data_IF_322968505402
#
_entry.id   IF_322968505402
#
_cell.length_a   1.000
_cell.length_b   1.000
_cell.length_c   1.000
_cell.angle_alpha   90.00
_cell.angle_beta   90.00
_cell.angle_gamma   90.00
#
_symmetry.space_group_name_H-M   'P 1'
#
loop_
_entity.id
_entity.type
_entity.pdbx_description
1 polymer ?
#
# COMPACT_ATOMS: atom_id res chain seq x y z
N UNK A 1 9.52 -12.88 -8.90
CA UNK A 1 9.81 -11.53 -7.80
C UNK A 1 10.54 -10.47 -7.87
N UNK A 2 11.54 -10.85 -7.93
CA UNK A 2 12.60 -9.82 -8.05
C UNK A 2 12.36 -8.81 -8.68
N UNK A 3 12.09 -8.43 -9.84
CA UNK A 3 11.26 -7.43 -10.88
C UNK A 3 10.49 -6.22 -10.35
N UNK A 4 9.58 -7.37 -9.82
CA UNK A 4 8.36 -6.38 -8.81
C UNK A 4 8.77 -5.85 -7.45
N UNK A 5 10.38 -6.64 -6.75
CA UNK A 5 11.14 -5.72 -5.51
C UNK A 5 11.52 -4.59 -5.79
N UNK A 6 11.69 -4.23 -7.21
CA UNK A 6 12.57 -3.09 -8.21
C UNK A 6 11.26 -1.80 -7.40
N UNK A 7 10.00 -1.91 -7.37
CA UNK A 7 9.24 -1.17 -7.07
C UNK A 7 8.31 -1.39 -5.29
N UNK A 8 8.59 -2.06 -4.81
CA UNK A 8 8.11 -2.14 -3.17
C UNK A 8 9.42 -2.50 -2.43
N UNK A 9 9.49 -2.63 -1.05
CA UNK A 9 10.28 -3.12 0.30
C UNK A 9 10.58 -4.43 0.37
N UNK A 10 11.20 -4.94 0.91
CA UNK A 10 11.48 -5.93 1.35
C UNK A 10 10.68 -6.79 1.82
N UNK A 11 10.01 -6.37 3.07
CA UNK A 11 8.78 -7.06 3.83
C UNK A 11 7.71 -6.85 3.42
N UNK A 12 7.53 -6.14 2.17
CA UNK A 12 6.23 -6.26 1.31
C UNK A 12 6.47 -7.29 -0.07
N UNK A 13 7.04 -7.49 -0.45
CA UNK A 13 7.54 -8.89 -1.29
C UNK A 13 7.64 -9.77 -0.42
N UNK A 14 8.50 -10.16 0.42
CA UNK A 14 8.38 -10.90 1.48
C UNK A 14 6.72 -11.93 2.09
N UNK A 15 5.65 -10.72 1.92
CA UNK A 15 5.02 -11.29 2.72
C UNK A 15 3.97 -12.09 1.02
N UNK A 16 4.25 -11.01 0.24
CA UNK A 16 3.60 -11.62 -1.05
C UNK A 16 4.21 -13.02 -1.61
N UNK A 17 5.71 -13.53 -1.51
CA UNK A 17 6.12 -14.68 -1.68
C UNK A 17 5.25 -15.36 -0.86
N UNK A 18 5.27 -15.28 0.14
CA UNK A 18 4.44 -16.32 1.61
C UNK A 18 3.01 -16.58 0.80
N UNK A 19 2.34 -15.71 0.76
CA UNK A 19 1.03 -16.03 0.26
C UNK A 19 1.05 -16.62 -0.94
N UNK A 20 1.74 -16.61 -1.96
CA UNK A 20 2.24 -17.36 -3.14
C UNK A 20 2.31 -18.67 -2.90
N UNK A 21 3.62 -19.16 -2.10
CA UNK A 21 3.64 -19.92 -1.69
C UNK A 21 2.81 -20.94 -1.10
N UNK A 22 2.30 -20.33 0.02
CA UNK A 22 1.23 -21.27 0.52
C UNK A 22 -0.14 -21.69 -0.33
N UNK A 23 -0.45 -20.66 -1.55
CA UNK A 23 -1.06 -20.94 -2.52
C UNK A 23 -0.80 -22.24 -3.21
N UNK A 24 0.48 -22.45 -3.49
CA UNK A 24 0.98 -23.09 -4.38
C UNK A 24 1.16 -24.78 -3.46
N UNK A 25 1.20 -24.84 -1.91
CA UNK A 25 1.54 -26.13 -1.33
C UNK A 25 -0.18 -26.31 -0.88
N UNK A 26 -0.73 -25.44 -1.04
CA UNK A 26 -2.35 -25.93 -1.18
C UNK A 26 -2.58 -26.67 -2.27
N UNK A 27 -2.46 -26.22 -3.39
CA UNK A 27 -2.93 -26.89 -5.06
C UNK A 27 -2.11 -28.42 -4.66
N UNK A 28 -0.60 -28.27 -4.53
CA UNK A 28 0.22 -29.60 -3.88
C UNK A 28 -0.77 -30.38 -2.94
N UNK A 29 -1.22 -30.43 -2.21
CA UNK A 29 -1.89 -31.21 -1.15
C UNK A 29 -3.70 -31.34 -1.70
N UNK A 30 -3.49 -30.68 -2.21
CA UNK A 30 -4.94 -31.34 -3.50
C UNK A 30 -4.86 -32.04 -4.78
N UNK A 31 -3.33 -32.41 -4.78
CA UNK A 31 -2.56 -33.32 -5.81
C UNK A 31 -2.96 -32.72 -7.23
N UNK A 32 -2.56 -31.43 -7.51
CA UNK A 32 -2.75 -30.46 -8.73
C UNK A 32 -0.88 -30.86 -8.82
N UNK A 33 -0.78 -31.24 -10.23
CA UNK A 33 0.52 -31.01 -10.40
C UNK A 33 1.39 -29.96 -10.93
N UNK A 34 1.97 -29.48 -10.07
CA UNK A 34 2.18 -27.68 -10.45
C UNK A 34 3.88 -27.95 -9.46
N UNK A 35 4.39 -27.19 -10.09
CA UNK A 35 6.44 -27.07 -9.69
C UNK A 35 5.92 -25.94 -8.61
N UNK A 36 7.18 -26.14 -7.87
CA UNK A 36 6.84 -25.16 -6.57
C UNK A 36 8.22 -24.21 -7.56
N UNK A 37 7.80 -23.37 -7.79
CA UNK A 37 8.75 -22.28 -7.95
C UNK A 37 8.95 -20.94 -7.10
N UNK A 38 8.45 -21.42 -6.07
CA UNK A 38 8.99 -20.27 -5.32
C UNK A 38 9.66 -20.67 -3.88
N UNK A 39 9.86 -21.85 -3.98
CA UNK A 39 11.15 -22.95 -3.42
C UNK A 39 12.52 -22.46 -3.27
N UNK A 40 13.59 -21.96 -2.59
CA UNK A 40 14.62 -21.34 -3.03
C UNK A 40 15.23 -20.23 -3.62
N UNK A 41 13.71 -19.17 -3.58
CA UNK A 41 13.98 -18.03 -4.03
C UNK A 41 14.66 -17.20 -3.30
N UNK A 42 15.34 -16.30 -3.62
CA UNK A 42 15.92 -15.22 -3.88
C UNK A 42 15.46 -13.79 -3.49
N UNK A 43 14.91 -13.35 -2.68
CA UNK A 43 14.41 -12.02 -2.90
C UNK A 43 14.98 -11.10 -2.45
N UNK A 44 15.02 -10.26 -3.68
CA UNK A 44 15.95 -8.85 -3.59
C UNK A 44 14.97 -7.14 -3.86
N UNK A 45 15.03 -6.62 -2.92
CA UNK A 45 14.14 -5.66 -2.90
C UNK A 45 15.64 -4.01 -3.41
N UNK A 46 15.08 -3.18 -4.23
CA UNK A 46 16.31 -2.17 -4.51
C UNK A 46 15.77 -1.07 -3.69
N UNK A 47 14.39 -1.03 -3.08
CA UNK A 47 13.93 -0.18 -1.94
C UNK A 47 15.06 0.25 -0.69
N UNK A 48 15.11 0.72 -0.28
CA UNK A 48 15.80 1.20 1.19
C UNK A 48 14.91 0.83 2.03
N UNK A 49 15.09 -0.47 2.74
CA UNK A 49 14.13 -0.55 4.27
C UNK A 49 14.45 0.51 5.00
N UNK A 50 12.78 1.52 5.71
CA UNK A 50 13.12 2.54 6.38
C UNK A 50 13.65 1.85 8.11
N UNK A 51 14.70 2.60 8.26
CA UNK A 51 15.20 2.39 9.71
C UNK A 51 13.89 2.61 10.57
N UNK A 52 13.95 1.86 11.74
CA UNK A 52 13.32 1.68 12.78
C UNK A 52 12.91 3.04 13.79
N UNK A 53 14.36 3.67 13.87
CA UNK A 53 14.05 4.83 14.55
C UNK A 53 13.71 5.76 13.59
N UNK A 54 13.80 6.03 12.04
CA UNK A 54 12.75 6.71 10.97
C UNK A 54 11.62 6.92 11.41
N UNK A 55 11.05 6.22 12.31
CA UNK A 55 9.56 5.60 12.36
C UNK A 55 8.88 6.61 13.30
N UNK A 56 9.90 7.09 14.26
CA UNK A 56 9.32 7.53 15.49
C UNK A 56 9.30 9.33 14.94
N UNK A 57 8.30 10.21 15.72
CA UNK A 57 9.08 11.43 15.70
C UNK A 57 10.00 11.90 16.60
N UNK A 58 11.10 12.34 16.14
CA UNK A 58 12.03 13.03 16.78
C UNK A 58 12.02 14.30 17.32
N UNK A 59 11.97 15.19 16.06
CA UNK A 59 11.80 16.84 16.44
C UNK A 59 10.32 17.14 16.40
N UNK A 60 10.27 18.59 16.48
CA UNK A 60 9.06 19.49 16.14
C UNK A 60 8.67 19.58 15.06
N UNK A 61 9.56 19.39 14.00
CA UNK A 61 9.71 19.60 12.55
C UNK A 61 9.05 18.45 12.36
N UNK A 62 9.56 17.07 12.58
CA UNK A 62 8.57 15.73 11.88
C UNK A 62 7.14 15.83 12.53
N UNK A 63 7.25 16.35 13.40
CA UNK A 63 5.37 16.53 13.89
C UNK A 63 4.91 17.12 13.13
N UNK A 64 5.07 18.51 12.73
CA UNK A 64 4.64 19.63 11.80
C UNK A 64 4.66 19.05 10.34
N UNK A 65 5.97 18.20 10.13
CA UNK A 65 5.74 17.40 8.46
C UNK A 65 4.53 16.32 8.28
N UNK A 66 4.55 15.75 9.90
CA UNK A 66 3.21 14.75 10.13
C UNK A 66 1.55 15.55 9.62
N UNK A 67 1.83 15.94 10.26
CA UNK A 67 0.26 17.33 10.19
C UNK A 67 -0.09 17.61 8.91
N UNK A 68 0.98 18.02 8.09
CA UNK A 68 0.89 18.42 6.57
C UNK A 68 0.73 17.45 5.63
N UNK A 69 1.56 16.34 6.08
CA UNK A 69 1.22 15.14 5.43
C UNK A 69 -0.05 14.51 5.25
N UNK A 70 -1.00 14.01 6.63
CA UNK A 70 -2.66 14.22 6.78
C UNK A 70 -3.26 15.30 6.51
N UNK A 71 -3.05 16.79 6.45
CA UNK A 71 -3.87 17.42 6.25
C UNK A 71 -3.96 17.24 4.41
N UNK A 72 -2.89 17.07 3.38
CA UNK A 72 -2.91 17.02 2.28
C UNK A 72 -2.97 15.65 1.93
N UNK A 73 -2.91 14.27 2.54
CA UNK A 73 -4.03 13.18 2.25
C UNK A 73 -5.46 13.19 2.18
N UNK A 74 -6.05 13.77 3.05
CA UNK A 74 -7.03 14.15 3.37
C UNK A 74 -8.38 15.52 2.20
N UNK A 75 -7.16 15.82 1.83
CA UNK A 75 -7.51 17.13 0.57
C UNK A 75 -7.20 16.17 -0.68
N UNK A 76 -6.33 15.41 -1.02
CA UNK A 76 -5.94 14.48 -2.01
C UNK A 76 -7.73 13.81 -2.26
N UNK A 77 -8.27 12.73 -0.99
CA UNK A 77 -9.20 12.35 -0.61
C UNK A 77 -10.60 12.87 -1.22
N UNK A 78 -10.06 14.16 -0.03
CA UNK A 78 -11.71 15.29 -0.70
C UNK A 78 -12.01 15.45 -2.53
N UNK A 79 -10.77 15.86 -2.89
CA UNK A 79 -10.94 15.88 -4.04
C UNK A 79 -11.32 14.63 -5.16
N UNK A 80 -10.77 13.56 -4.67
CA UNK A 80 -11.21 12.43 -5.48
C UNK A 80 -12.10 12.46 -5.35
N UNK A 81 -12.97 12.30 -4.29
CA UNK A 81 -14.49 11.50 -4.16
C UNK A 81 -15.10 12.86 -4.78
N UNK A 82 -15.02 14.05 -4.66
CA UNK A 82 -15.74 15.59 -5.87
C UNK A 82 -15.58 14.77 -7.16
N UNK A 83 -14.55 14.75 -7.47
CA UNK A 83 -13.84 14.52 -8.71
C UNK A 83 -14.72 12.41 -9.84
N UNK A 84 -15.18 11.98 -8.50
CA UNK A 84 -16.24 10.50 -8.38
C UNK A 84 -17.66 10.91 -8.31
N UNK A 85 -18.30 12.44 -8.38
CA UNK A 85 -18.94 12.07 -8.16
C UNK A 85 -20.06 11.74 -7.23
N UNK A 86 -18.91 10.94 -5.95
CA UNK A 86 -19.67 10.70 -4.53
C UNK A 86 -19.89 11.53 -3.59
N UNK A 87 -19.56 13.57 -3.97
CA UNK A 87 -20.42 14.23 -3.03
C UNK A 87 -21.44 14.63 -3.66
N UNK A 88 -22.36 14.46 -2.98
CA UNK A 88 -23.56 15.41 -3.08
C UNK A 88 -23.86 16.74 -3.28
N UNK A 89 -23.70 17.31 -4.31
CA UNK A 89 -24.10 19.09 -4.09
C UNK A 89 -25.77 18.83 -3.85
N UNK A 90 -25.98 19.51 -2.68
CA UNK A 90 -27.81 20.07 -1.68
C UNK A 90 -27.16 21.55 -3.00
N UNK A 91 -28.60 21.23 -3.62
CA UNK A 91 -28.63 22.57 -4.48
C UNK A 91 -29.28 23.28 -2.91
N UNK A 92 -28.96 24.11 -2.78
CA UNK A 92 -29.72 25.01 -2.20
C UNK A 92 -30.41 25.83 -2.37
N UNK A 93 -31.42 25.81 -2.53
CA UNK A 93 -32.96 26.39 -3.94
C UNK A 93 -33.21 27.82 -3.26
N UNK A 94 -32.27 28.54 -4.27
CA UNK A 94 -32.80 30.07 -3.77
C UNK A 94 -34.65 29.88 -3.91
N UNK A 95 -35.20 30.38 -3.08
CA UNK A 95 -36.66 30.53 -3.33
C UNK A 95 -36.81 31.53 -4.15
N UNK A 96 -36.93 31.51 -4.80
CA UNK A 96 -37.82 32.56 -6.17
C UNK A 96 -39.06 33.27 -5.57
N UNK A 97 -38.69 34.30 -5.24
CA UNK A 97 -40.58 35.29 -4.40
C UNK A 97 -40.55 35.97 -5.81
#
# INVERSE_FOLDING_TARGET
MNKYGQTVGRNFLSRLNTGIHQSIQMAIVDKVLIDDFTQHVELFSSKEQQMTEEKYLHTEKDYLDLLLAVRRKFLKNLIKLEMSGKIAHKKCGANQL
#
